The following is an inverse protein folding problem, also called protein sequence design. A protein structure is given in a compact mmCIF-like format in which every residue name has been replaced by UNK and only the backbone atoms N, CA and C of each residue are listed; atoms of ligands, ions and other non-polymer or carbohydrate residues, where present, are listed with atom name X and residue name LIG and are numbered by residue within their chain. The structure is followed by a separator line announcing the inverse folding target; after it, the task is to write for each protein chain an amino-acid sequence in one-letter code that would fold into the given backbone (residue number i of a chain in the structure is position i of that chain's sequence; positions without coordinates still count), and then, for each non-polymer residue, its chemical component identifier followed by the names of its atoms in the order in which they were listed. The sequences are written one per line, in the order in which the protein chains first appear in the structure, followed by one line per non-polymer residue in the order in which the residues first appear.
data_IF_386297787565
#
_entry.id   IF_386297787565
#
_cell.length_a   1.000
_cell.length_b   1.000
_cell.length_c   1.000
_cell.angle_alpha   90.00
_cell.angle_beta   90.00
_cell.angle_gamma   90.00
#
_symmetry.space_group_name_H-M   'P 1'
#
loop_
_entity.id
_entity.type
_entity.pdbx_description
1 polymer ?
#
# COMPACT_ATOMS: atom_id res chain seq x y z
N UNK A 1 -39.53 -48.79 -35.38
CA UNK A 1 -37.57 -49.15 -34.86
C UNK A 1 -36.93 -48.45 -35.95
N UNK A 2 -37.04 -46.90 -36.22
CA UNK A 2 -35.49 -46.21 -36.68
C UNK A 2 -35.40 -44.96 -36.34
N UNK A 3 -34.99 -45.55 -34.99
CA UNK A 3 -33.77 -44.07 -34.68
C UNK A 3 -32.65 -44.33 -35.96
N UNK A 4 -32.45 -43.14 -36.56
CA UNK A 4 -31.13 -42.69 -36.33
C UNK A 4 -30.66 -41.33 -37.36
N UNK A 5 -29.97 -40.72 -36.51
CA UNK A 5 -28.93 -39.86 -37.27
C UNK A 5 -29.29 -38.70 -38.90
N UNK A 6 -29.67 -37.83 -38.34
CA UNK A 6 -28.83 -36.49 -39.05
C UNK A 6 -28.66 -35.42 -38.16
N UNK A 7 -27.95 -34.73 -38.87
CA UNK A 7 -26.83 -33.85 -37.76
C UNK A 7 -27.48 -32.52 -37.36
N UNK A 8 -26.70 -32.49 -35.63
CA UNK A 8 -26.73 -31.51 -35.60
C UNK A 8 -26.24 -30.16 -35.94
N UNK A 9 -26.92 -29.23 -36.94
CA UNK A 9 -27.12 -27.71 -37.31
C UNK A 9 -25.71 -27.63 -36.19
N UNK A 10 -24.53 -26.93 -36.58
CA UNK A 10 -24.10 -25.71 -35.78
C UNK A 10 -24.98 -24.88 -35.04
N UNK A 11 -24.74 -23.95 -34.07
CA UNK A 11 -26.03 -23.80 -33.02
C UNK A 11 -26.26 -22.14 -33.85
N UNK A 12 -27.19 -22.15 -33.26
CA UNK A 12 -28.51 -20.82 -33.65
C UNK A 12 -27.63 -19.70 -32.39
N UNK A 13 -26.81 -19.83 -32.17
CA UNK A 13 -26.37 -18.45 -30.63
C UNK A 13 -25.76 -17.41 -31.82
N UNK A 14 -25.12 -17.51 -33.52
CA UNK A 14 -24.95 -16.30 -33.92
C UNK A 14 -26.12 -15.87 -34.23
N UNK A 15 -27.00 -16.20 -34.63
CA UNK A 15 -28.65 -15.26 -34.78
C UNK A 15 -29.33 -14.93 -33.65
N UNK A 16 -28.75 -15.06 -32.17
CA UNK A 16 -29.28 -14.50 -31.50
C UNK A 16 -28.57 -13.27 -30.70
N UNK A 17 -27.20 -13.66 -31.19
CA UNK A 17 -26.26 -12.61 -30.16
C UNK A 17 -26.40 -11.41 -31.73
N UNK A 18 -27.04 -11.74 -32.76
CA UNK A 18 -27.23 -10.60 -33.87
C UNK A 18 -28.79 -10.05 -33.39
N UNK A 19 -29.59 -10.36 -33.17
CA UNK A 19 -30.79 -9.82 -32.61
C UNK A 19 -30.69 -8.97 -31.22
N UNK A 20 -29.42 -9.22 -30.52
CA UNK A 20 -28.96 -8.26 -29.41
C UNK A 20 -28.55 -7.44 -29.46
N UNK A 21 -27.27 -7.31 -30.44
CA UNK A 21 -26.53 -6.21 -31.01
C UNK A 21 -27.96 -5.19 -32.17
N UNK A 22 -28.56 -5.83 -32.70
CA UNK A 22 -29.75 -4.59 -33.10
C UNK A 22 -30.55 -4.46 -31.89
N UNK A 23 -31.07 -4.73 -31.16
CA UNK A 23 -32.08 -4.40 -30.08
C UNK A 23 -30.64 -3.15 -29.46
N UNK A 24 -29.29 -3.46 -28.79
CA UNK A 24 -28.80 -2.48 -28.26
C UNK A 24 -28.40 -1.44 -29.18
N UNK A 25 -28.01 -1.37 -30.42
CA UNK A 25 -28.37 -0.77 -31.32
C UNK A 25 -28.97 0.57 -31.49
N UNK A 26 -30.47 -0.06 -31.25
CA UNK A 26 -31.71 0.43 -31.55
C UNK A 26 -32.02 1.95 -29.61
N UNK A 27 -31.30 0.48 -28.71
CA UNK A 27 -31.35 1.66 -27.43
C UNK A 27 -30.41 2.78 -27.17
N UNK A 28 -28.90 1.96 -27.90
CA UNK A 28 -28.17 3.47 -27.96
C UNK A 28 -28.26 4.66 -28.93
N UNK A 29 -28.74 4.40 -29.80
CA UNK A 29 -30.06 5.49 -30.72
C UNK A 29 -31.33 5.89 -29.80
N UNK A 30 -31.45 5.88 -29.17
CA UNK A 30 -32.94 6.54 -28.72
C UNK A 30 -32.11 7.39 -27.19
N UNK A 31 -31.44 6.91 -26.37
CA UNK A 31 -30.47 7.69 -25.25
C UNK A 31 -29.28 8.80 -25.75
N UNK A 32 -29.07 8.25 -27.39
CA UNK A 32 -27.86 9.02 -28.00
C UNK A 32 -26.51 8.83 -27.90
N UNK A 33 -26.36 7.63 -27.58
CA UNK A 33 -25.50 7.10 -27.22
C UNK A 33 -24.62 6.72 -28.72
N UNK A 34 -24.63 6.63 -29.51
CA UNK A 34 -24.70 6.17 -30.63
C UNK A 34 -23.16 7.26 -31.80
N UNK A 35 -22.09 6.41 -31.98
CA UNK A 35 -21.30 7.90 -32.94
C UNK A 35 -21.65 8.04 -33.82
N UNK A 36 -22.01 9.35 -34.62
CA UNK A 36 -22.05 9.95 -35.76
C UNK A 36 -22.19 9.12 -37.01
N UNK A 37 -21.39 8.26 -37.57
CA UNK A 37 -21.09 7.17 -38.47
C UNK A 37 -22.38 6.18 -37.80
N UNK A 38 -22.28 5.56 -36.53
CA UNK A 38 -23.59 4.32 -36.34
C UNK A 38 -24.73 5.01 -36.43
N UNK A 39 -25.07 6.02 -35.74
CA UNK A 39 -26.50 7.02 -36.05
C UNK A 39 -26.73 7.38 -37.51
N UNK A 40 -26.14 7.20 -38.51
CA UNK A 40 -26.52 7.75 -39.78
C UNK A 40 -26.59 6.10 -40.82
N UNK A 41 -26.07 5.26 -39.91
CA UNK A 41 -26.29 3.68 -40.40
C UNK A 41 -27.47 3.55 -40.27
N UNK A 42 -27.76 3.22 -38.91
CA UNK A 42 -29.38 3.25 -38.30
C UNK A 42 -30.33 4.48 -38.77
N UNK A 43 -30.79 5.26 -39.23
CA UNK A 43 -31.28 5.93 -39.72
C UNK A 43 -31.54 5.59 -41.31
N UNK A 44 -30.26 4.89 -42.19
CA UNK A 44 -30.61 4.40 -43.67
C UNK A 44 -31.86 3.09 -42.81
N UNK A 45 -30.98 2.19 -42.27
CA UNK A 45 -32.05 0.98 -42.19
C UNK A 45 -33.16 1.69 -41.62
N UNK A 46 -33.45 2.61 -40.82
CA UNK A 46 -34.87 3.00 -40.32
C UNK A 46 -35.66 3.30 -42.13
N UNK A 47 -34.63 3.93 -42.54
CA UNK A 47 -35.86 4.08 -43.92
C UNK A 47 -35.86 3.02 -44.41
N UNK A 48 -35.32 2.26 -44.62
CA UNK A 48 -35.40 1.10 -45.57
C UNK A 48 -36.26 -0.19 -45.25
N UNK A 49 -36.09 -0.32 -43.71
CA UNK A 49 -36.26 -1.73 -42.85
C UNK A 49 -37.59 -1.24 -42.24
N UNK A 50 -39.10 -1.81 -42.43
CA UNK A 50 -39.92 -1.29 -41.67
C UNK A 50 -40.34 -2.09 -40.43
N UNK A 51 -39.58 -3.02 -39.97
CA UNK A 51 -39.39 -3.72 -39.04
C UNK A 51 -38.59 -3.46 -38.01
N UNK A 52 -37.81 -2.31 -38.68
CA UNK A 52 -36.69 -1.53 -37.18
C UNK A 52 -37.66 -0.71 -37.04
N UNK A 53 -38.22 0.09 -37.74
CA UNK A 53 -39.23 0.44 -37.03
C UNK A 53 -40.31 1.05 -35.71
N UNK A 54 -40.76 -0.93 -36.70
CA UNK A 54 -41.61 -0.98 -35.34
C UNK A 54 -40.90 -1.34 -33.91
N UNK A 55 -39.46 -1.98 -34.12
CA UNK A 55 -38.86 -2.41 -32.89
C UNK A 55 -38.70 -0.89 -31.93
N UNK A 56 -38.32 0.09 -32.89
CA UNK A 56 -38.15 1.37 -32.41
C UNK A 56 -39.57 2.22 -31.14
N UNK A 57 -40.31 2.10 -32.28
CA UNK A 57 -41.51 2.39 -32.03
C UNK A 57 -42.26 1.97 -30.10
N UNK A 58 -41.91 0.99 -30.41
CA UNK A 58 -41.94 -0.55 -29.33
C UNK A 58 -41.41 -0.09 -27.89
N UNK A 59 -39.98 0.37 -28.56
CA UNK A 59 -39.23 0.44 -27.37
C UNK A 59 -39.41 2.53 -26.56
N UNK A 60 -39.68 3.16 -27.72
CA UNK A 60 -40.21 4.37 -27.46
C UNK A 60 -41.69 4.31 -26.59
N UNK A 61 -42.68 3.75 -27.01
CA UNK A 61 -43.55 3.49 -26.39
C UNK A 61 -43.34 3.11 -24.70
N UNK A 62 -42.25 2.11 -24.46
CA UNK A 62 -42.48 1.90 -23.36
C UNK A 62 -41.48 2.77 -22.05
N UNK A 63 -40.77 4.01 -22.79
CA UNK A 63 -40.41 4.91 -22.50
C UNK A 63 -41.49 5.91 -21.85
N UNK A 64 -42.28 6.31 -22.90
CA UNK A 64 -42.79 7.44 -22.42
C UNK A 64 -44.50 6.55 -21.37
N UNK A 65 -44.27 5.03 -21.62
CA UNK A 65 -45.42 4.78 -19.77
C UNK A 65 -44.39 4.91 -18.84
N UNK A 66 -43.08 4.95 -18.71
CA UNK A 66 -42.43 5.23 -17.47
C UNK A 66 -42.25 6.77 -16.96
N UNK A 67 -42.38 7.46 -17.87
CA UNK A 67 -42.54 9.03 -17.82
C UNK A 67 -44.00 9.30 -17.35
N UNK A 68 -45.03 8.58 -17.44
CA UNK A 68 -46.29 8.79 -17.67
C UNK A 68 -46.70 8.19 -15.76
N UNK A 69 -45.60 7.73 -15.15
CA UNK A 69 -45.71 7.43 -13.85
C UNK A 69 -45.93 8.55 -12.80
N UNK A 70 -47.22 8.30 -11.75
CA UNK A 70 -47.55 9.00 -10.99
C UNK A 70 -46.20 9.38 -9.72
N UNK A 71 -45.83 10.22 -10.01
CA UNK A 71 -44.68 10.87 -9.21
C UNK A 71 -45.36 10.66 -7.67
N UNK A 72 -45.03 10.06 -6.88
CA UNK A 72 -45.44 10.04 -4.92
C UNK A 72 -45.20 11.14 -4.60
N UNK A 73 -46.06 11.79 -4.14
CA UNK A 73 -45.49 13.15 -3.29
C UNK A 73 -45.07 12.37 -2.25
N UNK A 74 -43.98 12.75 -1.61
CA UNK A 74 -43.36 11.96 -0.44
C UNK A 74 -44.31 12.99 1.07
N UNK A 75 -44.84 12.00 2.04
CA UNK A 75 -45.22 12.94 3.10
C UNK A 75 -44.06 13.35 4.09
N UNK A 76 -44.64 14.63 4.50
CA UNK A 76 -43.09 15.27 5.65
C UNK A 76 -42.88 13.77 6.64
N UNK A 77 -43.65 13.23 6.53
CA UNK A 77 -43.46 12.25 7.89
C UNK A 77 -42.75 11.24 7.77
N UNK A 78 -42.40 10.82 6.24
CA UNK A 78 -41.00 10.20 5.69
C UNK A 78 -39.85 10.92 6.38
N UNK A 79 -39.97 11.75 5.80
CA UNK A 79 -38.06 12.52 6.10
C UNK A 79 -38.62 12.18 7.73
N UNK A 80 -39.20 12.77 8.69
CA UNK A 80 -39.48 12.55 9.56
C UNK A 80 -38.79 11.40 10.39
N UNK A 81 -39.32 10.15 10.06
CA UNK A 81 -39.25 8.53 10.68
C UNK A 81 -37.87 8.52 9.81
N UNK A 82 -37.21 9.15 8.59
CA UNK A 82 -35.83 9.16 8.36
C UNK A 82 -34.50 9.68 9.52
N UNK A 83 -35.55 10.66 9.70
CA UNK A 83 -34.58 11.74 11.05
C UNK A 83 -34.62 11.11 12.01
N UNK A 84 -35.67 10.54 12.31
CA UNK A 84 -35.86 9.74 14.14
C UNK A 84 -34.82 8.59 13.65
N UNK A 85 -34.90 7.73 12.99
CA UNK A 85 -33.85 6.15 12.75
C UNK A 85 -32.40 6.99 12.63
N UNK A 86 -32.18 8.24 12.44
CA UNK A 86 -30.83 8.48 11.89
C UNK A 86 -30.74 8.99 13.56
N UNK A 87 -31.09 9.73 13.75
CA UNK A 87 -31.28 10.04 15.66
C UNK A 87 -31.12 9.02 16.72
N UNK A 88 -31.63 8.57 16.19
CA UNK A 88 -32.00 6.77 17.12
C UNK A 88 -30.56 6.06 16.70
N UNK A 89 -30.07 6.17 15.42
CA UNK A 89 -29.08 5.07 15.92
C UNK A 89 -27.81 5.74 15.85
N UNK A 90 -27.67 7.33 15.56
CA UNK A 90 -26.33 8.02 16.53
C UNK A 90 -26.63 7.95 17.76
N UNK A 91 -27.85 7.77 18.68
CA UNK A 91 -28.02 7.76 20.09
C UNK A 91 -27.44 6.22 20.80
N UNK A 92 -27.85 5.45 20.06
CA UNK A 92 -27.19 4.07 19.70
C UNK A 92 -25.74 3.77 19.73
N UNK A 93 -24.78 4.82 19.18
CA UNK A 93 -23.46 5.06 18.62
C UNK A 93 -22.40 5.57 19.91
N UNK A 94 -23.39 6.70 20.39
CA UNK A 94 -23.20 7.18 21.61
C UNK A 94 -23.24 6.37 22.83
N UNK A 95 -24.03 5.77 22.64
CA UNK A 95 -24.43 4.50 24.01
C UNK A 95 -23.90 3.37 23.77
N UNK A 96 -23.00 2.81 22.61
CA UNK A 96 -22.01 2.00 22.33
C UNK A 96 -20.63 2.44 22.42
N UNK A 97 -20.23 3.35 22.15
CA UNK A 97 -19.01 4.06 22.87
C UNK A 97 -19.15 4.65 24.01
N UNK A 98 -19.83 3.81 24.93
CA UNK A 98 -18.78 3.58 26.07
C UNK A 98 -17.73 3.50 26.41
N UNK A 99 -17.31 4.87 27.14
CA UNK A 99 -15.33 4.83 27.05
C UNK A 99 -14.96 3.42 27.98
N UNK A 100 -14.70 2.81 26.92
CA UNK A 100 -14.12 1.40 27.30
C UNK A 100 -12.46 2.18 27.64
N UNK A 101 -12.62 2.70 28.46
CA UNK A 101 -11.03 2.93 29.19
C UNK A 101 -10.79 4.41 28.34
N UNK A 102 -10.87 5.23 29.63
CA UNK A 102 -9.87 6.24 29.79
C UNK A 102 -8.63 5.95 30.14
N UNK A 103 -8.65 4.46 30.03
CA UNK A 103 -6.69 4.23 30.12
C UNK A 103 -5.74 4.84 29.51
N UNK A 104 -5.53 6.17 30.21
CA UNK A 104 -4.62 6.64 30.33
C UNK A 104 -3.35 6.71 28.65
N UNK A 105 -3.71 7.72 28.04
CA UNK A 105 -2.66 8.25 27.06
C UNK A 105 -1.57 8.37 27.64
N UNK A 106 -1.23 8.68 28.86
CA UNK A 106 -0.08 8.79 30.02
C UNK A 106 0.72 7.47 29.95
N UNK A 107 0.08 6.13 29.58
CA UNK A 107 1.33 4.65 29.08
C UNK A 107 1.92 4.83 27.94
N UNK A 108 1.55 5.60 26.65
CA UNK A 108 1.93 5.54 25.71
C UNK A 108 2.99 6.19 25.67
N UNK A 109 2.99 7.33 26.33
CA UNK A 109 4.49 8.48 26.59
C UNK A 109 5.42 8.22 27.79
N UNK A 110 4.96 7.16 28.21
CA UNK A 110 6.10 6.44 29.03
C UNK A 110 6.92 5.57 28.72
N UNK A 111 6.04 5.06 27.49
CA UNK A 111 6.83 3.46 26.51
C UNK A 111 7.62 4.21 25.72
N UNK A 112 7.57 5.68 24.71
CA UNK A 112 8.34 6.32 23.95
C UNK A 112 9.30 6.66 24.73
N UNK A 113 9.00 7.28 26.48
CA UNK A 113 10.16 7.90 27.16
C UNK A 113 11.34 7.16 27.23
N UNK A 114 10.86 5.91 27.52
CA UNK A 114 11.69 4.80 28.23
C UNK A 114 12.18 4.05 26.69
N UNK A 115 12.07 4.28 25.39
CA UNK A 115 12.73 3.48 24.43
C UNK A 115 13.50 4.90 23.80
N UNK A 116 13.40 5.88 24.27
CA UNK A 116 14.56 7.17 23.96
C UNK A 116 15.41 6.92 24.82
N UNK A 117 15.05 6.97 25.99
CA UNK A 117 16.13 6.87 27.20
C UNK A 117 16.52 5.06 27.10
N UNK A 118 16.22 3.89 26.76
CA UNK A 118 17.33 2.85 26.46
C UNK A 118 18.16 3.04 25.40
N UNK A 119 18.03 3.55 24.33
CA UNK A 119 18.37 4.13 22.98
C UNK A 119 19.82 4.79 23.33
N UNK A 120 19.31 5.74 24.06
CA UNK A 120 20.44 6.64 24.20
C UNK A 120 21.30 5.81 25.42
N UNK A 121 20.62 5.18 26.52
CA UNK A 121 21.68 4.12 27.07
C UNK A 121 22.32 3.43 26.70
N UNK A 122 21.86 2.45 25.57
CA UNK A 122 22.30 2.00 24.61
C UNK A 122 23.76 2.20 23.85
N UNK A 123 23.72 3.91 23.31
CA UNK A 123 24.31 4.54 22.27
C UNK A 123 25.33 4.88 23.30
N UNK A 124 25.12 5.64 24.83
CA UNK A 124 26.33 5.86 25.62
C UNK A 124 27.12 4.38 25.27
N UNK A 125 26.91 3.29 25.67
CA UNK A 125 27.62 2.08 26.18
C UNK A 125 28.40 1.82 25.22
N UNK A 126 28.06 1.56 23.70
CA UNK A 126 28.50 1.76 22.96
C UNK A 126 29.57 2.36 21.98
N UNK A 127 29.59 3.77 22.45
CA UNK A 127 30.42 4.69 22.45
C UNK A 127 31.44 4.87 23.63
N UNK A 128 31.29 4.28 24.87
CA UNK A 128 32.08 3.90 26.12
C UNK A 128 33.14 2.86 26.05
N UNK A 129 32.37 2.20 25.31
CA UNK A 129 33.41 0.48 25.16
C UNK A 129 34.44 0.52 23.73
N UNK A 130 33.34 1.42 22.57
CA UNK A 130 34.93 1.87 21.42
C UNK A 130 36.12 2.89 22.58
N UNK A 131 35.46 3.70 22.67
CA UNK A 131 36.49 4.71 23.64
C UNK A 131 37.53 3.50 24.74
N UNK A 132 37.32 2.70 25.52
CA UNK A 132 37.78 1.95 26.14
C UNK A 132 39.04 1.78 25.49
N UNK A 133 38.23 0.28 24.37
CA UNK A 133 39.68 -0.14 23.17
C UNK A 133 40.35 1.07 22.84
N UNK A 134 40.40 2.26 22.65
CA UNK A 134 41.07 3.17 22.11
C UNK A 134 41.95 3.46 22.99
N UNK A 135 41.47 3.93 24.07
CA UNK A 135 42.46 4.25 25.31
C UNK A 135 43.49 3.36 25.73
N UNK A 136 42.55 1.96 25.58
CA UNK A 136 43.67 0.51 26.06
C UNK A 136 45.45 1.16 25.25
N UNK A 137 44.71 1.28 23.97
CA UNK A 137 45.92 1.70 22.99
C UNK A 137 47.07 2.40 23.34
N UNK A 138 46.01 3.60 23.47
CA UNK A 138 46.81 4.85 24.00
C UNK A 138 47.67 4.55 25.32
N UNK A 139 47.52 3.90 26.27
CA UNK A 139 47.50 3.71 27.75
C UNK A 139 49.17 2.24 27.20
N UNK A 140 48.82 1.55 26.61
CA UNK A 140 50.29 0.89 25.71
C UNK A 140 50.73 1.13 25.72
N UNK A 141 50.76 2.36 24.20
CA UNK A 141 51.22 3.25 23.65
C UNK A 141 51.67 4.50 24.42
N UNK A 142 51.54 4.61 25.86
CA UNK A 142 52.25 5.76 26.63
C UNK A 142 53.43 5.52 27.04
N UNK A 143 54.14 4.21 27.34
CA UNK A 143 55.80 4.70 27.55
C UNK A 143 56.68 4.94 26.19
N UNK A 144 56.10 4.70 25.20
CA UNK A 144 56.17 5.62 24.02
C UNK A 144 56.50 6.84 23.88
N UNK A 145 55.08 7.51 24.00
CA UNK A 145 54.55 8.60 23.83
C UNK A 145 55.02 9.47 25.09
N UNK A 146 55.44 8.76 26.57
CA UNK A 146 56.14 9.80 27.34
C UNK A 146 57.15 9.77 27.48
N UNK A 147 58.13 9.69 26.08
CA UNK A 147 60.07 9.43 26.05
C UNK A 147 59.52 9.68 24.71
N UNK A 148 58.96 10.04 23.85
CA UNK A 148 59.07 10.22 22.47
C UNK A 148 60.48 11.73 22.29
N UNK A 149 60.93 12.54 23.08
CA UNK A 149 61.89 13.16 23.01
C UNK A 149 63.23 12.33 22.87
N UNK A 150 63.16 11.20 23.81
CA UNK A 150 64.65 10.44 23.93
C UNK A 150 64.50 9.65 22.59
N UNK A 151 63.60 9.16 22.46
CA UNK A 151 63.63 8.30 20.90
C UNK A 151 63.85 9.17 19.51
N UNK A 152 63.43 10.71 19.93
CA UNK A 152 63.56 11.50 18.48
C UNK A 152 65.10 11.72 18.38
N UNK A 153 66.03 11.96 19.80
CA UNK A 153 67.43 11.92 19.92
C UNK A 153 68.73 11.05 19.26
N UNK A 154 68.07 9.66 19.19
CA UNK A 154 68.41 8.78 18.62
C UNK A 154 68.49 8.59 17.10
N UNK A 155 69.31 9.54 16.62
CA UNK A 155 68.94 9.65 14.63
C UNK A 155 68.45 8.57 14.20
N UNK A 156 68.80 7.62 14.29
CA UNK A 156 67.99 6.30 13.25
C UNK A 156 67.92 5.35 13.74
N UNK A 157 66.69 4.76 12.91
CA UNK A 157 66.37 3.25 13.30
C UNK A 157 67.28 2.22 12.37
N UNK A 158 68.11 2.36 11.93
CA UNK A 158 68.87 1.35 11.53
C UNK A 158 69.68 0.93 12.82
N UNK A 159 70.46 1.71 13.40
CA UNK A 159 71.12 2.04 14.49
C UNK A 159 70.75 0.96 15.61
N UNK A 160 69.22 1.19 15.84
CA UNK A 160 68.25 0.47 17.08
C UNK A 160 68.41 -1.02 16.50
N UNK A 161 68.43 -1.22 15.09
CA UNK A 161 67.88 -2.66 15.13
C UNK A 161 69.83 -3.48 14.88
N UNK A 162 70.15 -2.87 14.40
CA UNK A 162 71.74 -3.02 13.97
C UNK A 162 72.06 -3.57 15.79
N UNK A 163 72.03 -2.75 16.91
CA UNK A 163 72.36 -2.77 18.53
C UNK A 163 71.42 -4.07 19.16
N UNK A 164 70.27 -4.09 18.45
CA UNK A 164 69.73 -5.44 18.46
C UNK A 164 70.04 -6.63 18.20
N UNK A 165 70.18 -6.99 17.09
CA UNK A 165 70.89 -8.38 16.21
C UNK A 165 72.14 -8.36 17.21
N UNK A 166 73.23 -7.50 17.94
CA UNK A 166 74.07 -7.62 18.64
C UNK A 166 73.29 -8.34 20.22
N UNK A 167 72.53 -8.46 20.53
CA UNK A 167 72.26 -9.39 21.61
C UNK A 167 72.13 -9.12 23.05
N UNK A 168 72.75 -7.66 23.01
CA UNK A 168 72.73 -6.96 24.07
C UNK A 168 71.82 -7.11 25.12
N UNK A 169 70.03 -7.14 24.59
CA UNK A 169 69.12 -6.81 25.31
C UNK A 169 68.52 -8.32 25.90
N UNK A 170 68.85 -9.28 25.51
CA UNK A 170 68.71 -10.45 26.25
C UNK A 170 69.31 -10.32 26.89
N UNK A 171 68.26 -10.47 28.43
CA UNK A 171 68.92 -11.22 29.76
C UNK A 171 69.26 -12.73 29.71
N UNK A 172 70.33 -13.14 30.72
CA UNK A 172 70.10 -14.61 30.36
C UNK A 172 69.17 -15.20 31.09
N UNK A 173 68.35 -15.98 30.51
CA UNK A 173 67.34 -17.40 31.04
C UNK A 173 68.09 -18.18 32.17
N UNK A 174 68.19 -17.82 33.23
CA UNK A 174 68.37 -18.85 34.57
C UNK A 174 67.60 -19.73 34.08
N UNK A 175 68.20 -21.20 34.29
CA UNK A 175 68.13 -22.78 34.22
C UNK A 175 68.96 -23.06 33.96
N UNK A 176 69.57 -24.52 35.05
CA UNK A 176 70.04 -25.36 35.00
C UNK A 176 71.41 -25.97 35.81
N UNK A 177 70.96 -26.33 36.90
CA UNK A 177 71.33 -26.78 38.05
C UNK A 177 73.03 -25.93 38.85
#
# INVERSE_FOLDING_TARGET
MTTDDRPIDPPDDAAETAVDAEHDDLVAYLDGELSTEDTARIDRRLTEEPRLRQRLATLQQSWDLLEALPRSSVAESFTRSTLEMVALSAQHELAQARPTGRRSRRGGWLLIGSLAVAASFAGFLAVRYRLDQSNRKLIDDLPVIERVDLYRNVGDIEFLVRLSEEGLFDAPTADGE
#
